data_IF_022982386623
#
_entry.id   IF_022982386623
#
_cell.length_a   1.000
_cell.length_b   1.000
_cell.length_c   1.000
_cell.angle_alpha   90.00
_cell.angle_beta   90.00
_cell.angle_gamma   90.00
#
_symmetry.space_group_name_H-M   'P 1'
#
loop_
_entity.id
_entity.type
_entity.pdbx_description
1 polymer ?
#
# COMPACT_ATOMS: atom_id res chain seq x y z
N UNK A 1 22.54 -8.88 13.21
CA UNK A 1 21.12 -9.36 13.34
C UNK A 1 20.69 -9.36 14.98
N UNK A 2 19.94 -9.07 15.42
CA UNK A 2 19.21 -9.02 16.76
C UNK A 2 18.01 -10.16 16.93
N UNK A 3 17.19 -10.25 16.46
CA UNK A 3 16.15 -11.33 16.22
C UNK A 3 16.17 -12.77 15.96
N UNK A 4 16.08 -13.53 16.24
CA UNK A 4 15.77 -14.94 16.29
C UNK A 4 16.17 -15.23 14.72
N UNK A 5 16.43 -16.71 14.23
CA UNK A 5 16.19 -16.91 12.59
C UNK A 5 15.22 -17.97 12.39
N UNK A 6 14.93 -17.83 13.53
CA UNK A 6 13.49 -18.92 13.54
C UNK A 6 12.37 -18.05 13.64
N UNK A 7 11.68 -16.91 13.85
CA UNK A 7 10.99 -16.35 14.39
C UNK A 7 10.85 -15.22 12.89
N UNK A 8 10.18 -15.52 12.32
CA UNK A 8 9.69 -14.42 11.20
C UNK A 8 8.82 -13.55 11.68
N UNK A 9 8.71 -12.82 10.82
CA UNK A 9 7.66 -11.60 11.38
C UNK A 9 8.74 -10.00 11.40
N UNK A 10 8.43 -9.53 12.35
CA UNK A 10 8.28 -7.73 12.45
C UNK A 10 8.91 -7.79 14.36
N UNK A 11 10.12 -7.33 14.76
CA UNK A 11 10.43 -7.48 15.76
C UNK A 11 10.81 -5.60 15.81
N UNK A 12 10.59 -5.54 17.22
CA UNK A 12 11.29 -4.07 17.83
C UNK A 12 11.80 -3.80 19.18
N UNK A 13 12.85 -3.15 19.52
CA UNK A 13 13.72 -3.40 20.71
C UNK A 13 13.55 -2.24 21.17
N UNK A 14 13.61 -2.15 22.45
CA UNK A 14 13.78 -0.69 23.16
C UNK A 14 14.78 -1.08 24.12
N UNK A 15 15.92 -0.94 23.71
CA UNK A 15 17.22 -1.32 24.75
C UNK A 15 17.68 -0.62 26.10
N UNK A 16 18.41 -1.29 26.53
CA UNK A 16 18.49 -0.76 28.01
C UNK A 16 19.67 0.13 27.45
N UNK A 17 20.43 1.19 28.64
CA UNK A 17 21.50 1.52 28.33
C UNK A 17 22.72 0.98 28.10
N UNK A 18 22.91 0.03 28.69
CA UNK A 18 23.83 -1.25 29.08
C UNK A 18 24.14 -2.32 27.94
N UNK A 19 22.78 -2.44 27.15
CA UNK A 19 22.83 -3.31 26.07
C UNK A 19 22.63 -4.51 26.20
N UNK A 20 22.09 -5.00 27.48
CA UNK A 20 21.91 -6.33 28.25
C UNK A 20 20.63 -6.97 28.24
N UNK A 21 19.96 -5.65 28.33
CA UNK A 21 18.62 -6.22 28.20
C UNK A 21 17.88 -5.04 26.98
N UNK A 22 16.63 -5.60 26.66
CA UNK A 22 15.52 -5.09 25.83
C UNK A 22 13.79 -5.30 26.19
N UNK A 23 13.46 -4.61 25.99
CA UNK A 23 12.03 -4.64 26.24
C UNK A 23 11.68 -5.05 24.25
N UNK A 24 11.41 -6.34 24.01
CA UNK A 24 11.04 -6.85 22.66
C UNK A 24 9.84 -6.97 22.43
N UNK A 25 9.31 -6.29 20.81
CA UNK A 25 7.83 -6.41 20.65
C UNK A 25 7.79 -7.59 19.49
N UNK A 26 7.06 -8.80 19.62
CA UNK A 26 7.08 -9.43 18.15
C UNK A 26 5.86 -9.32 17.56
N UNK A 27 6.14 -9.27 16.32
CA UNK A 27 4.42 -9.73 16.25
C UNK A 27 4.69 -10.65 14.15
N UNK A 28 3.42 -10.98 13.79
CA UNK A 28 3.33 -11.21 12.28
C UNK A 28 2.69 -11.10 11.73
N UNK A 29 1.81 -11.88 10.54
CA UNK A 29 0.69 -11.61 10.02
C UNK A 29 -0.38 -12.63 10.92
N UNK A 30 -0.50 -13.70 11.78
CA UNK A 30 -1.05 -14.55 12.44
C UNK A 30 -0.84 -14.56 13.61
N UNK A 31 -0.04 -13.42 14.16
CA UNK A 31 0.20 -13.01 16.21
C UNK A 31 0.97 -11.62 16.43
N UNK A 32 -0.57 -11.59 17.09
CA UNK A 32 -0.77 -10.19 17.53
C UNK A 32 0.71 -9.96 18.55
N UNK A 33 0.68 -8.80 18.94
CA UNK A 33 2.11 -8.68 19.23
C UNK A 33 2.33 -9.20 20.81
N UNK A 34 3.39 -10.12 20.48
CA UNK A 34 4.29 -10.46 22.11
C UNK A 34 5.23 -9.86 22.17
N UNK A 35 5.24 -9.41 24.00
CA UNK A 35 5.78 -8.10 24.49
C UNK A 35 6.56 -9.07 25.33
N UNK A 36 7.78 -9.39 25.72
CA UNK A 36 8.67 -9.52 26.52
C UNK A 36 9.91 -8.88 26.80
N UNK A 37 11.05 -9.16 27.86
CA UNK A 37 11.61 -8.67 28.69
C UNK A 37 13.03 -9.74 28.13
N UNK A 38 13.77 -9.64 26.80
CA UNK A 38 14.78 -9.94 26.64
C UNK A 38 16.34 -9.95 27.28
N UNK A 39 17.24 -10.75 27.31
CA UNK A 39 18.59 -10.76 27.49
C UNK A 39 19.50 -10.80 26.38
N UNK A 40 20.87 -10.17 26.18
CA UNK A 40 21.58 -10.15 25.26
C UNK A 40 22.84 -10.79 25.47
N UNK A 41 23.49 -11.48 24.75
CA UNK A 41 23.69 -11.86 23.49
C UNK A 41 23.06 -12.80 23.15
N UNK A 42 22.20 -13.80 23.86
CA UNK A 42 21.81 -14.95 23.54
C UNK A 42 19.74 -14.80 23.44
N UNK A 43 19.61 -13.75 23.07
CA UNK A 43 18.32 -13.13 23.02
C UNK A 43 17.30 -14.15 23.85
N UNK A 44 17.57 -13.82 24.98
CA UNK A 44 16.68 -14.92 26.36
C UNK A 44 15.35 -14.23 27.04
N UNK A 45 14.21 -14.97 26.25
CA UNK A 45 13.01 -14.46 27.05
C UNK A 45 12.95 -14.38 28.72
N UNK A 46 13.25 -13.20 29.48
CA UNK A 46 13.38 -13.42 30.68
C UNK A 46 12.22 -13.11 31.28
N UNK A 47 11.21 -12.30 31.09
CA UNK A 47 9.84 -11.94 31.81
C UNK A 47 8.86 -11.47 30.47
N UNK A 48 7.73 -12.70 30.50
CA UNK A 48 6.95 -12.62 29.62
C UNK A 48 6.15 -10.84 30.10
N UNK A 49 5.82 -9.64 29.19
CA UNK A 49 5.01 -9.00 29.78
C UNK A 49 3.14 -8.97 29.17
N UNK A 50 3.37 -9.80 27.78
CA UNK A 50 1.97 -9.70 27.53
C UNK A 50 2.05 -10.65 26.42
N UNK A 51 1.28 -12.04 26.16
CA UNK A 51 1.35 -12.52 24.86
C UNK A 51 -0.08 -12.39 23.78
N UNK A 52 -0.82 -11.61 24.39
CA UNK A 52 -2.06 -11.46 23.70
C UNK A 52 -2.56 -12.61 23.14
N UNK A 53 -3.01 -13.20 24.05
CA UNK A 53 -3.26 -14.90 23.60
C UNK A 53 -5.19 -14.94 23.16
N UNK A 54 -5.48 -14.15 23.88
CA UNK A 54 -7.21 -13.86 23.92
C UNK A 54 -7.33 -13.25 23.07
N UNK A 55 -6.82 -12.23 22.22
CA UNK A 55 -6.81 -11.34 21.11
C UNK A 55 -6.17 -12.62 19.93
N UNK A 56 -5.38 -13.90 20.13
CA UNK A 56 -4.94 -14.48 19.33
C UNK A 56 -6.32 -15.40 18.81
N UNK A 57 -7.06 -16.00 19.89
CA UNK A 57 -7.71 -16.57 20.29
C UNK A 57 -9.03 -16.06 19.30
N UNK A 58 -10.10 -15.02 19.50
CA UNK A 58 -10.43 -14.24 19.13
C UNK A 58 -10.38 -14.01 17.85
N UNK A 59 -9.34 -13.79 17.21
CA UNK A 59 -8.70 -13.84 15.67
C UNK A 59 -9.53 -14.73 15.22
N UNK A 60 -8.46 -16.21 15.21
CA UNK A 60 -8.21 -17.55 14.99
C UNK A 60 -9.88 -17.65 14.86
N UNK A 61 -10.98 -17.90 15.77
CA UNK A 61 -12.40 -17.42 15.98
C UNK A 61 -12.98 -17.20 14.92
N UNK A 62 -12.39 -16.07 13.95
CA UNK A 62 -13.30 -15.57 13.23
C UNK A 62 -13.06 -16.26 11.91
N UNK A 63 -12.31 -17.35 11.91
CA UNK A 63 -11.98 -18.18 10.19
C UNK A 63 -11.37 -17.13 9.23
N UNK A 64 -10.48 -16.22 9.64
CA UNK A 64 -10.04 -15.27 8.62
C UNK A 64 -9.22 -16.29 7.59
N UNK A 65 -9.01 -15.45 6.33
CA UNK A 65 -8.14 -16.05 5.19
C UNK A 65 -6.91 -15.74 5.33
N UNK A 66 -5.84 -16.21 5.32
CA UNK A 66 -4.45 -15.80 5.46
C UNK A 66 -4.21 -15.48 4.44
N UNK A 67 -2.88 -14.37 4.60
CA UNK A 67 -1.94 -13.62 3.58
C UNK A 67 -0.94 -14.30 3.51
N UNK A 68 -0.88 -14.93 2.40
CA UNK A 68 0.28 -14.91 1.36
C UNK A 68 1.14 -14.16 0.63
N UNK A 69 2.35 -14.36 1.25
CA UNK A 69 3.08 -13.83 0.52
C UNK A 69 4.31 -14.60 -0.59
N UNK A 70 4.38 -13.53 -2.04
CA UNK A 70 4.38 -14.18 -2.97
C UNK A 70 5.40 -13.04 -3.89
N UNK A 71 5.74 -13.33 -5.19
CA UNK A 71 6.45 -12.65 -5.72
C UNK A 71 5.96 -12.01 -6.96
N UNK A 72 6.68 -10.53 -7.33
CA UNK A 72 6.19 -10.62 -8.43
C UNK A 72 7.48 -9.90 -9.82
N UNK A 73 6.84 -9.30 -10.72
CA UNK A 73 8.26 -8.42 -11.60
C UNK A 73 7.51 -7.35 -12.06
N UNK A 74 8.16 -6.35 -12.12
CA UNK A 74 8.48 -5.02 -13.29
C UNK A 74 9.72 -5.16 -14.12
N UNK A 75 9.58 -5.64 -15.17
CA UNK A 75 11.00 -5.74 -15.97
C UNK A 75 11.75 -7.38 -15.24
N UNK A 76 12.87 -6.52 -15.22
CA UNK A 76 14.27 -7.39 -13.98
C UNK A 76 13.84 -7.04 -13.07
N UNK A 77 13.02 -6.17 -12.37
CA UNK A 77 13.19 -5.72 -11.50
C UNK A 77 12.19 -7.04 -10.12
N UNK A 78 12.63 -7.79 -9.28
CA UNK A 78 11.76 -8.52 -8.63
C UNK A 78 11.01 -7.70 -7.17
N UNK A 79 9.67 -7.30 -7.26
CA UNK A 79 9.22 -7.06 -5.80
C UNK A 79 8.22 -7.85 -5.28
N UNK A 80 8.25 -7.47 -4.09
CA UNK A 80 7.11 -8.00 -2.88
C UNK A 80 6.11 -8.15 -3.00
N UNK A 81 4.72 -9.05 -2.66
CA UNK A 81 3.59 -8.73 -2.73
C UNK A 81 3.07 -9.48 -1.75
N UNK A 82 1.08 -9.47 -1.13
CA UNK A 82 0.94 -10.18 -0.52
C UNK A 82 -0.46 -10.76 -1.38
N UNK A 83 -1.46 -12.06 -0.82
CA UNK A 83 -2.41 -12.24 -1.34
C UNK A 83 -3.30 -12.24 -0.59
N UNK A 84 -4.64 -12.27 -0.63
CA UNK A 84 -5.59 -12.78 0.50
C UNK A 84 -6.65 -13.37 -0.63
N UNK A 85 -6.79 -14.93 -0.89
CA UNK A 85 -7.50 -15.71 -1.43
C UNK A 85 -9.26 -15.08 -1.06
N UNK A 86 -10.24 -15.31 -1.66
CA UNK A 86 -11.71 -15.58 -1.71
C UNK A 86 -11.79 -17.04 -0.30
N UNK A 87 -13.03 -17.09 0.61
CA UNK A 87 -13.57 -18.32 1.37
C UNK A 87 -13.54 -19.17 0.12
N UNK A 88 -13.37 -20.01 0.20
CA UNK A 88 -14.06 -21.34 -0.83
C UNK A 88 -13.15 -21.13 -1.97
N UNK A 89 -12.00 -20.39 -1.70
CA UNK A 89 -11.08 -20.56 -2.96
C UNK A 89 -10.98 -22.24 -4.29
N UNK A 90 -11.55 -22.16 -5.46
CA UNK A 90 -11.05 -22.62 -6.50
C UNK A 90 -10.17 -22.38 -7.49
N UNK A 91 -9.00 -23.06 -7.67
CA UNK A 91 -8.21 -22.38 -8.45
C UNK A 91 -8.44 -22.38 -9.86
N UNK A 92 -9.36 -23.02 -10.17
CA UNK A 92 -10.18 -23.43 -11.74
C UNK A 92 -11.15 -22.21 -12.03
N UNK A 93 -11.29 -21.21 -11.01
CA UNK A 93 -12.28 -20.45 -11.33
C UNK A 93 -11.58 -18.80 -11.74
N UNK A 94 -12.16 -17.88 -12.22
CA UNK A 94 -11.75 -16.70 -12.32
C UNK A 94 -12.37 -15.54 -11.04
N UNK A 95 -11.53 -14.80 -10.94
CA UNK A 95 -11.48 -13.97 -9.73
C UNK A 95 -11.21 -12.57 -9.70
N UNK A 96 -12.11 -11.52 -9.49
CA UNK A 96 -12.05 -10.16 -9.41
C UNK A 96 -10.69 -10.37 -8.82
N UNK A 97 -9.84 -8.93 -9.01
CA UNK A 97 -8.95 -8.42 -8.21
C UNK A 97 -9.06 -6.80 -7.19
N UNK A 98 -8.59 -6.78 -6.66
CA UNK A 98 -8.34 -5.25 -5.69
C UNK A 98 -7.08 -5.23 -5.18
N UNK A 99 -6.15 -4.31 -5.98
CA UNK A 99 -5.34 -4.00 -5.72
C UNK A 99 -5.19 -2.88 -4.13
N UNK A 100 -4.73 -3.02 -3.04
CA UNK A 100 -4.63 -2.14 -1.76
C UNK A 100 -3.25 -1.56 -1.93
N UNK A 101 -3.40 0.21 -3.02
CA UNK A 101 -2.31 0.35 -2.48
C UNK A 101 -1.60 1.36 -1.90
N UNK A 102 -0.40 2.03 -1.35
CA UNK A 102 -0.13 3.24 -0.92
C UNK A 102 1.43 3.85 -1.81
N UNK A 103 2.45 3.21 -2.06
CA UNK A 103 3.25 3.61 -3.63
C UNK A 103 4.29 4.86 -2.77
N UNK A 104 3.90 5.58 -1.75
CA UNK A 104 4.88 6.42 -1.56
C UNK A 104 6.63 6.14 -0.93
N UNK A 105 7.42 6.92 -0.76
CA UNK A 105 8.44 6.60 0.64
C UNK A 105 8.36 6.55 1.34
N UNK A 106 7.49 6.78 2.20
CA UNK A 106 7.24 6.82 3.55
C UNK A 106 6.78 5.80 4.14
N UNK A 107 6.01 4.59 3.73
CA UNK A 107 5.42 3.85 3.86
C UNK A 107 6.10 1.91 3.03
N UNK A 108 5.76 1.01 3.64
CA UNK A 108 5.78 0.00 2.76
C UNK A 108 4.40 -1.09 3.21
N UNK A 109 4.06 -1.28 2.33
CA UNK A 109 2.62 -2.08 2.86
C UNK A 109 2.73 -3.94 2.09
N UNK A 110 3.40 -4.38 2.01
CA UNK A 110 4.24 -5.35 2.17
C UNK A 110 5.15 -6.04 3.06
N UNK A 111 4.48 -6.29 4.41
CA UNK A 111 4.69 -6.49 5.73
C UNK A 111 4.35 -7.42 6.55
N UNK A 112 5.49 -8.47 6.87
CA UNK A 112 4.72 -9.99 8.01
C UNK A 112 4.80 -8.93 9.02
N UNK A 113 3.57 -8.37 9.70
CA UNK A 113 3.28 -7.62 10.74
C UNK A 113 1.89 -7.68 10.96
N UNK A 114 1.42 -7.50 12.79
CA UNK A 114 -0.30 -7.80 12.51
C UNK A 114 -0.72 -6.55 12.39
N UNK A 115 -1.43 -6.64 11.86
CA UNK A 115 -2.55 -5.34 11.33
C UNK A 115 -3.82 -5.66 11.64
N UNK A 116 -4.16 -6.28 12.90
CA UNK A 116 -5.53 -6.59 13.41
C UNK A 116 -6.37 -7.26 12.24
N UNK A 117 -5.91 -8.11 11.16
CA UNK A 117 -6.29 -8.54 9.98
C UNK A 117 -7.14 -8.17 9.00
N UNK A 118 -7.19 -6.68 9.11
CA UNK A 118 -7.50 -5.89 8.03
C UNK A 118 -8.61 -6.19 7.40
N UNK A 119 -9.81 -6.52 8.66
CA UNK A 119 -11.24 -7.01 8.30
C UNK A 119 -11.81 -6.28 7.27
N UNK A 120 -11.42 -5.49 6.62
CA UNK A 120 -12.37 -4.62 5.49
C UNK A 120 -11.76 -5.41 4.29
N UNK A 121 -10.01 -6.00 3.86
CA UNK A 121 -9.59 -6.91 3.10
C UNK A 121 -10.60 -8.39 3.48
N UNK A 122 -10.67 -8.78 4.46
CA UNK A 122 -11.52 -9.71 4.73
C UNK A 122 -12.64 -9.70 4.58
N UNK A 123 -13.36 -9.03 4.61
CA UNK A 123 -15.34 -8.59 4.28
C UNK A 123 -14.90 -8.59 2.17
N UNK A 124 -14.30 -7.84 1.87
CA UNK A 124 -13.46 -8.24 0.18
C UNK A 124 -13.46 -9.27 -0.11
N UNK A 125 -12.51 -10.44 0.66
CA UNK A 125 -12.18 -11.64 0.16
C UNK A 125 -13.77 -12.48 -0.27
N UNK A 126 -14.56 -12.23 1.50
CA UNK A 126 -15.96 -13.06 1.55
C UNK A 126 -17.18 -13.01 0.69
N UNK A 127 -16.68 -11.68 -0.14
CA UNK A 127 -17.58 -11.34 -1.41
C UNK A 127 -16.89 -11.57 -2.66
N UNK A 128 -15.93 -12.59 -2.55
CA UNK A 128 -15.31 -13.09 -3.96
C UNK A 128 -13.95 -12.42 -4.67
N UNK A 129 -13.58 -11.53 -3.98
CA UNK A 129 -12.73 -10.92 -4.67
C UNK A 129 -11.12 -11.19 -4.21
N UNK A 130 -10.05 -11.10 -4.89
CA UNK A 130 -8.59 -11.48 -4.43
C UNK A 130 -8.37 -10.28 -4.16
N UNK A 131 -7.55 -10.27 -3.08
CA UNK A 131 -6.99 -8.66 -2.59
C UNK A 131 -5.58 -8.95 -2.58
N UNK A 132 -4.65 -8.09 -3.46
CA UNK A 132 -3.72 -8.24 -3.61
C UNK A 132 -2.61 -6.29 -3.44
N UNK A 133 -1.44 -6.65 -2.36
CA UNK A 133 -0.81 -5.57 -2.59
C UNK A 133 0.92 -5.58 -3.01
N UNK A 134 1.07 -4.81 -3.74
CA UNK A 134 2.64 -4.87 -4.22
C UNK A 134 3.06 -3.73 -3.90
N UNK A 135 5.08 -4.32 -2.94
CA UNK A 135 5.26 -3.18 -3.18
C UNK A 135 6.06 -2.76 -4.21
N UNK A 136 6.32 -1.36 -4.65
CA UNK A 136 6.87 -0.98 -5.40
C UNK A 136 7.96 -0.65 -5.14
N UNK A 137 8.97 -0.13 -6.09
CA UNK A 137 10.11 1.00 -5.78
C UNK A 137 9.98 1.92 -5.58
N UNK A 138 11.27 2.34 -4.10
CA UNK A 138 11.39 3.82 -3.85
C UNK A 138 10.24 3.58 -2.15
N UNK A 139 9.70 2.62 -2.09
CA UNK A 139 8.94 2.27 -0.86
C UNK A 139 9.86 2.06 0.40
N UNK A 140 9.65 2.58 1.59
CA UNK A 140 10.17 2.13 2.77
C UNK A 140 10.22 0.34 3.59
N UNK A 141 10.94 0.02 1.90
CA UNK A 141 11.23 -1.63 2.26
C UNK A 141 12.74 -1.93 2.85
N UNK A 142 13.00 -2.88 3.40
CA UNK A 142 14.10 -3.36 3.70
C UNK A 142 15.07 -3.74 2.78
N UNK A 143 15.12 -3.10 1.91
CA UNK A 143 15.70 -3.34 0.30
C UNK A 143 17.00 -2.62 0.08
N UNK A 144 17.62 -1.91 1.23
CA UNK A 144 18.54 -1.09 1.08
C UNK A 144 18.68 0.81 0.75
N UNK A 145 19.80 0.79 0.50
CA UNK A 145 19.52 2.44 0.15
C UNK A 145 19.08 3.23 -1.44
N UNK A 146 19.96 1.92 -2.49
CA UNK A 146 19.41 2.23 -3.55
C UNK A 146 17.85 1.88 -3.90
N UNK A 147 17.36 0.75 -3.28
CA UNK A 147 16.01 0.84 -3.68
C UNK A 147 15.03 2.09 -3.22
N UNK A 148 15.34 2.74 -2.08
CA UNK A 148 14.70 4.05 -1.88
C UNK A 148 14.85 5.47 -2.30
N UNK A 149 16.01 5.09 -2.84
CA UNK A 149 16.76 6.57 -3.48
C UNK A 149 16.13 6.78 -4.89
N UNK A 150 15.82 5.30 -5.29
CA UNK A 150 15.31 5.64 -6.86
C UNK A 150 14.90 6.72 -7.19
N UNK A 151 13.80 6.43 -6.49
CA UNK A 151 12.21 7.52 -6.59
C UNK A 151 12.54 9.23 -6.74
N UNK A 152 13.96 9.65 -5.85
CA UNK A 152 14.42 10.82 -5.86
C UNK A 152 13.92 11.88 -6.78
N UNK A 153 13.15 12.48 -6.68
CA UNK A 153 12.61 13.66 -7.95
C UNK A 153 11.33 12.94 -8.74
N UNK A 154 11.48 11.50 -8.26
CA UNK A 154 10.61 11.09 -9.03
C UNK A 154 9.26 10.37 -8.37
N UNK A 155 8.39 10.77 -7.53
CA UNK A 155 7.60 10.31 -6.79
C UNK A 155 6.36 10.13 -7.78
N UNK A 156 5.56 9.39 -7.68
CA UNK A 156 4.28 9.24 -8.32
C UNK A 156 4.55 8.39 -9.58
N UNK A 157 5.56 8.36 -10.29
CA UNK A 157 6.15 8.00 -11.62
C UNK A 157 6.38 6.56 -11.39
N UNK A 158 7.10 5.99 -10.94
CA UNK A 158 7.31 4.36 -10.69
C UNK A 158 6.23 3.90 -10.05
N UNK A 159 5.63 4.41 -9.32
CA UNK A 159 5.11 3.12 -8.22
C UNK A 159 3.70 2.64 -9.39
N UNK A 160 2.89 3.64 -10.33
CA UNK A 160 1.57 3.16 -11.11
C UNK A 160 2.63 2.18 -11.85
N UNK A 161 3.80 2.52 -12.45
CA UNK A 161 4.25 1.55 -13.59
C UNK A 161 4.56 -0.21 -12.95
N UNK A 162 5.11 0.17 -12.01
CA UNK A 162 5.14 -1.15 -10.98
C UNK A 162 3.74 -1.82 -10.80
N UNK A 163 2.83 -1.28 -10.21
CA UNK A 163 2.05 -1.94 -9.80
C UNK A 163 0.90 -2.41 -11.37
N UNK A 164 1.19 -1.86 -12.11
CA UNK A 164 0.36 -2.35 -13.74
C UNK A 164 1.71 -3.91 -14.09
N UNK A 165 2.62 -3.53 -14.09
CA UNK A 165 4.03 -4.69 -14.34
C UNK A 165 3.26 -5.66 -13.54
N UNK A 166 3.69 -5.82 -12.31
CA UNK A 166 3.33 -6.78 -11.09
C UNK A 166 1.64 -7.63 -11.20
N UNK A 167 1.03 -6.69 -11.49
CA UNK A 167 -0.43 -7.40 -11.72
C UNK A 167 -0.32 -8.34 -12.52
N UNK A 168 0.43 -7.74 -13.67
CA UNK A 168 0.38 -8.49 -15.50
C UNK A 168 1.09 -9.82 -15.18
N UNK A 169 2.17 -9.53 -14.21
CA UNK A 169 3.24 -10.53 -13.72
C UNK A 169 2.67 -11.70 -13.09
N UNK A 170 1.88 -11.27 -12.09
CA UNK A 170 0.65 -12.22 -11.28
C UNK A 170 -0.07 -12.98 -11.89
N UNK A 171 -0.91 -12.22 -13.38
CA UNK A 171 -2.13 -12.66 -13.83
C UNK A 171 -1.29 -14.13 -14.59
N UNK A 172 -0.04 -13.79 -15.35
CA UNK A 172 0.44 -14.86 -15.60
C UNK A 172 1.11 -16.37 -14.91
N UNK A 173 1.09 -15.72 -13.51
CA UNK A 173 2.13 -16.81 -12.43
C UNK A 173 0.59 -17.71 -12.07
N UNK A 174 -0.24 -17.03 -12.18
CA UNK A 174 -1.43 -17.27 -11.41
C UNK A 174 -3.07 -16.88 -12.40
N UNK A 175 -3.78 -18.27 -13.05
CA UNK A 175 -4.25 -18.12 -14.17
C UNK A 175 -6.47 -18.22 -13.20
N UNK A 176 -6.13 -18.12 -11.92
CA UNK A 176 -7.30 -17.71 -11.06
C UNK A 176 -7.51 -16.22 -11.43
N UNK A 177 -6.73 -15.38 -11.52
CA UNK A 177 -6.80 -13.83 -12.11
C UNK A 177 -7.23 -13.38 -12.54
N UNK A 178 -8.38 -12.56 -12.72
CA UNK A 178 -9.38 -12.13 -14.07
C UNK A 178 -8.66 -10.64 -14.48
N UNK A 179 -7.99 -11.04 -15.67
CA UNK A 179 -7.24 -9.48 -16.24
C UNK A 179 -8.21 -8.40 -16.62
N UNK A 180 -9.63 -9.09 -16.65
CA UNK A 180 -10.73 -7.97 -17.09
C UNK A 180 -11.34 -7.44 -16.20
N UNK A 181 -11.49 -7.45 -15.05
CA UNK A 181 -11.98 -7.36 -13.57
C UNK A 181 -10.97 -6.73 -12.61
N UNK A 182 -9.91 -6.30 -12.90
CA UNK A 182 -8.31 -5.67 -11.83
C UNK A 182 -9.17 -4.24 -11.68
N UNK A 183 -9.17 -3.68 -9.83
CA UNK A 183 -9.31 -2.54 -9.52
C UNK A 183 -8.20 -2.19 -8.47
N UNK A 184 -8.44 -1.09 -7.95
CA UNK A 184 -6.88 -0.23 -7.18
C UNK A 184 -7.75 0.78 -6.90
N UNK A 185 -7.48 0.69 -5.21
CA UNK A 185 -7.81 1.81 -4.07
C UNK A 185 -6.67 1.81 -3.01
N UNK A 186 -6.53 3.04 -3.05
CA UNK A 186 -5.78 3.89 -1.81
C UNK A 186 -6.21 4.75 -1.08
N UNK A 187 -5.55 5.24 -0.09
CA UNK A 187 -6.04 6.54 0.97
C UNK A 187 -4.73 7.42 0.61
N UNK A 188 -4.74 8.80 0.76
CA UNK A 188 -3.60 9.80 0.76
C UNK A 188 -2.31 9.31 -0.40
N UNK A 189 -0.84 9.32 -0.12
CA UNK A 189 -0.35 8.87 -1.31
C UNK A 189 -0.94 7.56 -2.11
N UNK A 190 -1.74 6.45 -1.92
CA UNK A 190 -2.20 5.41 -2.33
C UNK A 190 -3.36 5.90 -3.11
N UNK A 191 -4.15 7.35 -2.69
CA UNK A 191 -5.28 7.36 -2.94
C UNK A 191 -4.67 8.32 -5.10
N UNK A 192 -3.27 9.01 -4.53
CA UNK A 192 -2.55 9.77 -5.73
C UNK A 192 -2.18 8.56 -6.80
N UNK A 193 -1.50 7.33 -5.90
CA UNK A 193 -0.83 5.80 -6.74
C UNK A 193 -2.04 5.19 -7.51
N UNK A 194 -3.32 5.43 -7.19
CA UNK A 194 -4.42 4.56 -7.54
C UNK A 194 -4.85 5.31 -8.90
N UNK A 195 -5.30 6.88 -9.01
CA UNK A 195 -4.88 7.84 -9.84
C UNK A 195 -4.46 7.88 -10.89
N UNK A 196 -2.91 7.73 -10.46
CA UNK A 196 -1.82 7.40 -11.65
C UNK A 196 -2.18 6.49 -12.31
N UNK A 197 -2.60 5.24 -11.46
CA UNK A 197 -2.47 3.88 -12.09
C UNK A 197 -3.71 3.96 -12.88
N UNK A 198 -4.73 4.38 -12.87
CA UNK A 198 -6.18 4.73 -13.42
C UNK A 198 -5.70 5.16 -14.80
N UNK A 199 -5.35 6.37 -14.88
CA UNK A 199 -5.05 7.21 -15.94
C UNK A 199 -3.88 7.22 -16.87
N UNK A 200 -2.74 6.10 -16.34
CA UNK A 200 -1.54 6.22 -16.65
C UNK A 200 -1.61 4.33 -17.81
N UNK A 201 -2.43 3.84 -17.35
CA UNK A 201 -2.46 2.29 -17.13
C UNK A 201 -3.94 1.93 -17.47
N UNK A 202 -4.92 2.38 -18.40
CA UNK A 202 -6.12 2.35 -18.19
C UNK A 202 -6.58 0.83 -18.64
N UNK A 203 -5.71 0.25 -19.51
CA UNK A 203 -5.86 -1.04 -20.01
C UNK A 203 -5.49 -2.25 -19.04
N UNK A 204 -5.07 -1.73 -17.78
CA UNK A 204 -5.12 -2.65 -16.52
C UNK A 204 -5.92 -2.67 -15.88
N UNK A 205 -5.99 -1.53 -15.30
CA UNK A 205 -7.02 -0.98 -14.40
C UNK A 205 -8.62 -0.36 -14.92
N UNK A 206 -9.71 -1.28 -14.19
CA UNK A 206 -10.68 -0.72 -14.46
C UNK A 206 -11.19 -0.19 -13.89
N UNK A 207 -11.45 -0.58 -12.44
CA UNK A 207 -12.04 0.71 -11.31
C UNK A 207 -11.00 0.96 -10.30
N UNK A 208 -11.54 2.40 -10.05
CA UNK A 208 -10.20 3.25 -9.20
C UNK A 208 -11.61 3.40 -8.06
N UNK A 209 -11.20 3.57 -6.85
CA UNK A 209 -10.97 4.27 -5.07
C UNK A 209 -10.49 4.94 -5.30
N UNK A 210 -10.22 6.42 -5.32
CA UNK A 210 -9.26 7.34 -4.44
C UNK A 210 -9.65 7.96 -3.84
N UNK A 211 -8.82 7.78 -2.26
CA UNK A 211 -9.24 8.64 -1.09
C UNK A 211 -8.57 9.74 -0.30
N UNK A 212 -8.76 10.71 -0.27
CA UNK A 212 -7.89 12.00 -0.23
C UNK A 212 -6.74 12.09 -0.83
N UNK A 213 -6.48 12.08 -1.58
CA UNK A 213 -5.50 12.19 -2.87
C UNK A 213 -4.77 13.41 -3.08
N UNK A 214 -3.52 13.52 -3.14
CA UNK A 214 -2.77 14.80 -3.80
C UNK A 214 -2.79 14.11 -5.37
N UNK A 215 -3.78 15.57 -5.76
CA UNK A 215 -3.86 15.60 -7.53
C UNK A 215 -2.98 16.08 -8.21
N UNK A 216 -2.00 17.38 -7.11
CA UNK A 216 -1.05 17.62 -7.82
C UNK A 216 -0.43 17.99 -6.90
N UNK A 217 1.13 17.51 -7.07
CA UNK A 217 2.42 17.28 -5.93
C UNK A 217 2.80 18.57 -5.65
N UNK A 218 2.33 20.01 -6.26
CA UNK A 218 2.30 20.79 -5.44
C UNK A 218 1.70 21.93 -4.64
N UNK A 219 0.44 21.03 -4.63
CA UNK A 219 -0.48 21.00 -3.26
C UNK A 219 -0.35 20.44 -2.28
N UNK A 220 0.89 19.70 -1.71
CA UNK A 220 0.81 19.11 -0.83
C UNK A 220 1.90 19.60 0.36
N UNK A 221 2.36 19.56 1.48
CA UNK A 221 3.36 20.48 2.37
C UNK A 221 5.08 20.26 1.92
N UNK A 222 5.72 21.17 2.02
CA UNK A 222 6.60 21.14 1.48
C UNK A 222 7.81 20.22 2.42
N UNK A 223 7.36 19.99 3.53
CA UNK A 223 8.29 19.21 4.63
C UNK A 223 8.55 17.90 3.86
N UNK A 224 7.28 17.22 3.39
CA UNK A 224 7.20 16.20 2.98
C UNK A 224 7.55 16.03 1.53
N UNK A 225 7.18 16.62 0.68
CA UNK A 225 6.94 16.99 -0.88
C UNK A 225 8.67 17.38 -1.44
N UNK A 226 9.05 18.37 -0.92
CA UNK A 226 10.59 19.10 -1.18
C UNK A 226 11.58 18.01 -0.85
N UNK A 227 11.76 17.63 0.27
CA UNK A 227 12.44 16.32 0.89
C UNK A 227 12.46 15.37 0.04
N UNK A 228 11.98 14.81 -0.88
CA UNK A 228 11.63 13.65 -1.81
C UNK A 228 11.77 14.29 -3.50
N UNK A 229 11.37 15.80 -3.42
CA UNK A 229 11.21 16.10 -4.76
C UNK A 229 12.29 16.99 -5.27
N UNK A 230 12.77 17.32 -3.98
CA UNK A 230 13.45 19.09 -4.45
C UNK A 230 12.45 19.99 -4.68
N UNK A 231 12.77 20.86 -4.56
CA UNK A 231 11.44 22.42 -4.67
C UNK A 231 10.93 22.34 -6.37
N UNK A 232 9.61 22.93 -6.31
CA UNK A 232 9.28 23.14 -7.69
C UNK A 232 10.06 23.48 -8.42
N UNK A 233 10.50 25.00 -8.36
CA UNK A 233 11.49 25.65 -9.02
C UNK A 233 12.70 25.04 -9.52
N UNK A 234 13.02 23.88 -9.15
CA UNK A 234 14.26 23.32 -9.16
C UNK A 234 14.16 22.03 -10.07
N UNK A 235 12.51 20.88 -10.05
CA UNK A 235 12.01 19.94 -10.75
C UNK A 235 10.70 19.94 -11.01
N UNK A 236 10.54 20.81 -12.05
CA UNK A 236 9.46 21.34 -12.47
C UNK A 236 8.65 20.09 -13.06
N UNK A 237 9.96 19.53 -13.90
CA UNK A 237 9.35 18.10 -14.47
C UNK A 237 9.16 17.06 -13.95
N UNK A 238 9.81 16.48 -12.91
CA UNK A 238 9.18 15.40 -11.67
C UNK A 238 8.02 15.82 -10.99
N UNK A 239 7.53 17.34 -10.99
CA UNK A 239 6.45 17.43 -10.00
C UNK A 239 5.24 17.38 -11.14
N UNK A 240 5.23 18.15 -12.85
CA UNK A 240 4.12 17.68 -13.49
C UNK A 240 4.10 15.98 -13.42
N UNK A 241 5.31 15.44 -13.89
CA UNK A 241 5.10 13.78 -14.12
C UNK A 241 4.43 12.89 -13.29
N UNK A 242 4.65 13.52 -11.92
CA UNK A 242 4.39 12.71 -10.57
C UNK A 242 2.97 13.31 -10.21
N UNK A 243 2.01 13.61 -10.77
CA UNK A 243 0.97 14.58 -10.58
C UNK A 243 -0.10 13.72 -11.42
N UNK A 244 -0.92 13.07 -11.15
CA UNK A 244 -1.87 12.51 -11.67
C UNK A 244 -2.91 13.36 -12.62
N UNK A 245 -2.80 14.41 -12.27
CA UNK A 245 -4.00 15.63 -12.60
C UNK A 245 -3.52 15.73 -14.07
N UNK A 246 -1.99 15.65 -14.62
CA UNK A 246 -1.52 15.79 -15.64
C UNK A 246 -2.21 14.11 -16.45
N UNK A 247 -2.94 13.74 -16.44
CA UNK A 247 -3.00 11.97 -16.64
C UNK A 247 -4.44 11.89 -16.76
N UNK A 248 -4.76 12.98 -16.56
CA UNK A 248 -6.49 13.07 -16.22
C UNK A 248 -7.67 12.37 -17.57
N UNK A 249 -6.92 12.97 -18.89
CA UNK A 249 -7.26 12.54 -20.16
C UNK A 249 -7.51 11.09 -20.39
N UNK A 250 -6.92 10.39 -19.74
CA UNK A 250 -6.38 8.98 -19.73
C UNK A 250 -7.57 8.24 -19.06
N UNK A 251 -8.41 8.71 -18.39
CA UNK A 251 -9.37 7.63 -17.94
C UNK A 251 -10.21 7.03 -18.65
N UNK A 252 -10.20 5.64 -18.77
CA UNK A 252 -11.29 5.11 -19.36
C UNK A 252 -12.44 4.27 -18.66
N UNK A 253 -11.52 4.11 -17.52
CA UNK A 253 -12.57 2.91 -16.62
C UNK A 253 -13.72 3.32 -15.58
N UNK A 254 -13.89 2.70 -14.67
CA UNK A 254 -14.83 3.53 -13.80
C UNK A 254 -13.86 4.33 -12.29
N UNK A 255 -14.61 5.71 -11.98
CA UNK A 255 -13.43 5.90 -11.08
C UNK A 255 -14.33 6.63 -9.99
N UNK A 256 -14.64 6.15 -9.05
CA UNK A 256 -15.05 7.05 -7.63
C UNK A 256 -13.71 7.43 -6.86
N UNK A 257 -14.42 9.16 -6.06
CA UNK A 257 -13.50 10.35 -5.61
C UNK A 257 -14.30 10.19 -4.31
N UNK A 258 -12.94 10.13 -3.47
CA UNK A 258 -13.55 10.64 -1.74
C UNK A 258 -12.96 10.97 -1.05
N UNK A 259 -13.67 12.42 -0.74
CA UNK A 259 -12.51 13.36 -0.26
C UNK A 259 -13.07 14.28 0.91
N UNK A 260 -12.52 14.47 1.78
CA UNK A 260 -13.45 15.11 3.40
C UNK A 260 -13.14 16.55 2.89
N UNK A 261 -13.86 17.86 2.96
CA UNK A 261 -13.92 19.35 2.47
C UNK A 261 -13.43 20.01 3.44
N UNK A 262 -13.48 19.24 4.91
CA UNK A 262 -12.08 19.83 5.87
C UNK A 262 -10.78 19.14 6.02
N UNK A 263 -10.38 18.19 4.66
CA UNK A 263 -9.41 17.67 4.86
C UNK A 263 -7.82 18.69 5.40
N UNK A 264 -7.60 19.15 6.54
CA UNK A 264 -5.88 20.06 6.49
C UNK A 264 -4.52 19.35 6.38
N UNK A 265 -4.60 17.92 5.85
CA UNK A 265 -3.83 17.49 5.38
C UNK A 265 -3.14 17.52 4.20
N UNK A 266 -4.63 16.90 3.14
CA UNK A 266 -4.61 16.74 1.99
C UNK A 266 -6.06 17.72 1.40
N UNK A 267 -5.22 19.11 1.43
CA UNK A 267 -6.50 20.12 0.76
C UNK A 267 -7.26 19.74 -0.30
N UNK A 268 -8.65 20.13 -0.01
CA UNK A 268 -9.81 19.53 -0.81
C UNK A 268 -9.76 20.21 -2.26
N UNK A 269 -8.54 21.50 -2.07
CA UNK A 269 -8.52 21.96 -3.86
C UNK A 269 -8.30 20.97 -4.59
N UNK A 270 -7.42 19.57 -3.78
CA UNK A 270 -6.47 18.60 -4.92
C UNK A 270 -7.85 17.71 -5.89
N UNK A 271 -9.11 17.55 -5.04
CA UNK A 271 -10.23 17.09 -5.37
C UNK A 271 -10.79 18.14 -6.25
N UNK A 272 -10.99 19.28 -6.06
CA UNK A 272 -11.44 20.46 -6.86
C UNK A 272 -11.02 20.86 -8.22
N UNK A 273 -9.74 20.50 -8.22
CA UNK A 273 -8.87 20.82 -9.47
C UNK A 273 -8.63 19.29 -10.38
N UNK A 274 -8.48 17.97 -10.05
CA UNK A 274 -9.04 17.40 -10.53
C UNK A 274 -10.00 16.93 -10.86
N UNK A 275 -11.77 17.22 -10.60
CA UNK A 275 -12.51 16.61 -11.13
C UNK A 275 -12.69 18.01 -12.40
N UNK A 276 -12.17 19.66 -11.97
CA UNK A 276 -12.16 20.51 -13.16
C UNK A 276 -11.80 19.53 -14.09
N UNK A 277 -10.69 19.20 -14.29
CA UNK A 277 -9.21 18.56 -15.26
C UNK A 277 -10.65 17.30 -15.76
N UNK A 278 -10.82 16.54 -15.12
CA UNK A 278 -11.78 15.20 -15.59
C UNK A 278 -12.91 15.70 -16.25
N UNK A 279 -13.73 16.80 -15.81
CA UNK A 279 -14.92 17.57 -16.48
C UNK A 279 -14.61 18.39 -18.09
N UNK A 280 -13.52 18.98 -18.01
CA UNK A 280 -12.78 19.61 -18.99
C UNK A 280 -12.32 18.63 -20.21
N UNK A 281 -12.05 17.62 -20.10
CA UNK A 281 -11.47 15.76 -20.88
C UNK A 281 -13.13 15.12 -20.96
N UNK A 282 -14.04 15.32 -20.18
CA UNK A 282 -15.56 14.93 -20.74
C UNK A 282 -15.45 13.32 -20.07
N UNK A 283 -14.74 13.45 -18.93
CA UNK A 283 -14.31 12.48 -18.50
C UNK A 283 -15.87 12.04 -17.26
N UNK A 284 -16.61 10.84 -17.24
CA UNK A 284 -17.45 10.15 -16.86
C UNK A 284 -16.99 9.78 -15.34
N UNK A 285 -16.96 10.42 -13.99
CA UNK A 285 -16.74 9.77 -12.47
C UNK A 285 -17.86 9.87 -11.69
N UNK A 286 -17.72 8.91 -10.34
CA UNK A 286 -18.17 9.75 -9.24
C UNK A 286 -17.70 9.94 -8.30
N UNK A 287 -18.41 10.90 -7.14
CA UNK A 287 -17.68 11.31 -5.92
C UNK A 287 -18.97 11.32 -4.92
N UNK A 288 -17.84 11.71 -3.71
CA UNK A 288 -18.31 11.59 -2.59
C UNK A 288 -17.69 12.47 -1.88
N UNK A 289 -18.07 13.27 -1.40
CA UNK A 289 -17.84 14.62 -0.51
C UNK A 289 -18.20 14.45 1.09
N UNK A 290 -16.95 14.20 1.72
CA UNK A 290 -17.75 14.40 3.41
C UNK A 290 -17.24 15.85 3.74
N UNK A 291 -18.44 16.42 4.48
CA UNK A 291 -18.02 17.92 4.88
C UNK A 291 -17.56 17.62 6.19
N UNK A 292 -16.49 18.50 6.70
CA UNK A 292 -15.78 18.46 8.30
C UNK A 292 -14.74 17.23 8.20
N UNK A 293 -14.65 16.75 7.43
CA UNK A 293 -13.69 15.44 7.20
C UNK A 293 -12.43 15.65 6.30
#
# INVERSE_FOLDING_TARGET
RLSPVDQSGQHRYIMSPSGKWAVHTFSNSETPPVIDMVSFPAHKSVRLITDNAKAKEQYKALGLQPKEFVKTRSGELELDAWMIKPVNFDPSKKYPVIIDVYGEPANATVQDVWSGGSLWHQYLANLGYIIVSIENRGANAPRGREWRKCIYGEVGTFASEDQARGIQDLARQYSFIDTARIGITGWSGGGSQTLNSMFRYPDVFHTGIAISFVADQRLYDTVYQERYMNTPQNNPEGYRKGSPISYAAGLKGNLLLIHGTGDDNVHYQNCEMLVNELVRHGKIFSQISYPMR
#
